data_IF_589790545099
#
_entry.id   IF_589790545099
#
_cell.length_a   1.000
_cell.length_b   1.000
_cell.length_c   1.000
_cell.angle_alpha   90.00
_cell.angle_beta   90.00
_cell.angle_gamma   90.00
#
_symmetry.space_group_name_H-M   'P 1'
#
loop_
_entity.id
_entity.type
_entity.pdbx_description
1 polymer ?
#
# COMPACT_ATOMS: atom_id res chain seq x y z
N UNK A 1 12.04 29.77 5.11
CA UNK A 1 11.58 28.76 5.98
C UNK A 1 10.50 28.92 6.53
N UNK A 2 9.17 28.64 6.43
CA UNK A 2 7.84 29.25 6.99
C UNK A 2 7.85 29.60 8.75
N UNK A 3 7.52 30.48 8.94
CA UNK A 3 7.74 30.71 10.61
C UNK A 3 5.98 30.53 10.84
N UNK A 4 5.42 29.58 9.89
CA UNK A 4 3.79 29.77 10.16
C UNK A 4 3.86 28.03 10.92
N UNK A 5 4.75 27.07 10.21
CA UNK A 5 4.60 25.75 11.16
C UNK A 5 5.33 25.28 12.28
N UNK A 6 5.82 26.88 12.82
CA UNK A 6 5.91 26.72 14.46
C UNK A 6 5.11 26.73 15.75
N UNK A 7 3.84 27.39 15.18
CA UNK A 7 3.22 27.98 15.69
C UNK A 7 2.32 27.02 16.47
N UNK A 8 1.77 25.60 15.46
CA UNK A 8 0.83 24.39 16.31
C UNK A 8 1.57 23.81 16.21
N UNK A 9 2.76 23.24 17.05
CA UNK A 9 3.58 22.44 17.52
C UNK A 9 3.45 22.83 19.26
N UNK A 10 3.40 24.02 19.19
CA UNK A 10 3.47 24.81 20.87
C UNK A 10 2.08 25.29 21.32
N UNK A 11 1.44 25.35 20.92
CA UNK A 11 0.25 25.73 21.35
C UNK A 11 -1.14 24.56 21.50
N UNK A 12 -0.71 23.48 20.70
CA UNK A 12 -1.72 22.30 20.50
C UNK A 12 -1.72 21.53 22.24
N UNK A 13 -0.06 21.39 22.64
CA UNK A 13 -0.25 20.74 24.24
C UNK A 13 -0.92 21.65 25.35
N UNK A 14 -1.19 23.14 25.04
CA UNK A 14 -1.74 23.82 26.10
C UNK A 14 -2.81 24.04 26.05
N UNK A 15 -3.65 23.96 24.44
CA UNK A 15 -4.52 23.78 24.34
C UNK A 15 -5.53 22.48 25.06
N UNK A 16 -4.71 21.38 25.14
CA UNK A 16 -5.58 19.93 25.21
C UNK A 16 -5.21 19.71 27.18
N UNK A 17 -4.41 20.45 27.30
CA UNK A 17 -3.86 20.84 28.83
C UNK A 17 -5.04 21.83 29.62
N UNK A 18 -5.56 22.73 28.75
CA UNK A 18 -6.54 23.64 29.26
C UNK A 18 -8.04 22.95 28.94
N UNK A 19 -8.38 22.41 28.24
CA UNK A 19 -9.79 21.32 27.89
C UNK A 19 -9.56 20.37 28.77
N UNK A 20 -8.45 19.86 28.97
CA UNK A 20 -8.93 18.40 30.16
C UNK A 20 -9.15 18.87 31.21
N UNK A 21 -9.78 19.99 31.73
CA UNK A 21 -9.77 20.21 33.06
C UNK A 21 -11.30 20.29 33.23
N UNK A 22 -11.70 20.58 32.16
CA UNK A 22 -13.44 21.13 31.50
C UNK A 22 -14.22 19.53 31.89
N UNK A 23 -15.02 19.78 32.87
CA UNK A 23 -16.36 18.65 32.68
C UNK A 23 -16.65 18.39 31.36
N UNK A 24 -16.83 17.34 31.59
CA UNK A 24 -17.53 16.81 30.21
C UNK A 24 -16.43 16.47 28.65
N UNK A 25 -15.56 17.49 28.97
CA UNK A 25 -14.62 17.03 27.46
C UNK A 25 -14.02 15.90 27.16
N UNK A 26 -13.67 15.14 27.90
CA UNK A 26 -13.46 13.46 27.82
C UNK A 26 -14.83 13.09 26.85
N UNK A 27 -16.04 13.06 27.40
CA UNK A 27 -17.86 12.78 26.59
C UNK A 27 -17.92 13.60 25.32
N UNK A 28 -17.65 14.70 25.00
CA UNK A 28 -17.23 15.43 23.77
C UNK A 28 -16.21 14.78 23.25
N UNK A 29 -14.70 14.53 23.40
CA UNK A 29 -13.91 13.90 22.82
C UNK A 29 -14.00 12.84 22.44
N UNK A 30 -14.60 11.84 23.09
CA UNK A 30 -14.84 10.82 23.02
C UNK A 30 -16.06 10.44 21.87
N UNK A 31 -17.45 11.23 22.21
CA UNK A 31 -18.61 11.57 21.05
C UNK A 31 -17.51 11.86 18.98
N UNK A 32 -16.62 13.01 19.08
CA UNK A 32 -16.11 13.19 17.98
C UNK A 32 -14.98 12.28 17.46
N UNK A 33 -14.48 11.35 18.72
CA UNK A 33 -13.10 10.30 17.96
C UNK A 33 -14.30 9.27 17.24
N UNK A 34 -15.33 9.02 17.68
CA UNK A 34 -16.57 8.08 17.16
C UNK A 34 -17.07 8.30 16.02
N UNK A 35 -17.60 9.50 15.74
CA UNK A 35 -17.86 10.40 14.53
C UNK A 35 -17.20 10.47 13.35
N UNK A 36 -15.81 10.48 13.95
CA UNK A 36 -14.75 10.58 13.15
C UNK A 36 -14.39 9.16 12.57
N UNK A 37 -14.42 8.13 13.31
CA UNK A 37 -14.01 6.55 13.08
C UNK A 37 -15.36 6.10 12.03
N UNK A 38 -16.15 6.56 12.16
CA UNK A 38 -17.24 6.36 11.16
C UNK A 38 -17.29 7.21 9.66
N UNK A 39 -16.89 8.51 10.23
CA UNK A 39 -16.58 9.20 8.65
C UNK A 39 -15.40 8.14 7.68
N UNK A 40 -14.22 7.98 8.72
CA UNK A 40 -13.40 6.70 7.81
C UNK A 40 -13.66 5.41 7.74
N UNK A 41 -14.50 5.18 8.07
CA UNK A 41 -14.81 3.79 7.79
C UNK A 41 -15.82 4.12 6.33
N UNK A 42 -16.58 5.17 6.42
CA UNK A 42 -17.31 4.97 5.25
C UNK A 42 -17.00 5.31 4.17
N UNK A 43 -15.70 6.43 4.23
CA UNK A 43 -15.06 6.72 3.24
C UNK A 43 -14.09 5.08 2.44
N UNK A 44 -13.90 4.17 3.49
CA UNK A 44 -13.15 3.15 2.59
C UNK A 44 -14.21 1.95 2.17
N UNK A 45 -15.39 2.48 2.51
CA UNK A 45 -16.60 1.49 2.21
C UNK A 45 -17.32 2.37 0.52
N UNK A 46 -17.05 3.82 0.25
CA UNK A 46 -17.54 4.29 -0.14
C UNK A 46 -16.70 4.69 -1.97
N UNK A 47 -14.98 4.14 -1.64
CA UNK A 47 -13.97 4.17 -2.53
C UNK A 47 -14.12 2.71 -2.89
N UNK A 48 -14.89 1.75 -2.76
CA UNK A 48 -14.88 0.75 -3.42
C UNK A 48 -16.32 0.39 -3.90
N UNK A 49 -16.97 1.04 -4.26
CA UNK A 49 -17.88 1.41 -5.00
C UNK A 49 -17.70 2.37 -6.36
N UNK A 50 -16.87 2.89 -6.35
CA UNK A 50 -16.72 3.91 -7.35
C UNK A 50 -15.53 3.87 -7.91
N UNK A 51 -15.14 2.53 -8.54
CA UNK A 51 -13.97 2.36 -9.49
C UNK A 51 -14.65 2.00 -10.96
N UNK A 52 -15.37 3.04 -11.52
CA UNK A 52 -15.05 2.93 -13.22
C UNK A 52 -14.17 2.77 -13.81
N UNK A 53 -13.93 1.19 -14.66
CA UNK A 53 -13.58 0.74 -15.51
C UNK A 53 -11.95 2.33 -16.47
N UNK A 54 -10.99 1.81 -16.08
CA UNK A 54 -9.71 2.38 -17.92
C UNK A 54 -8.80 1.90 -17.23
N UNK A 55 -8.04 0.66 -17.48
CA UNK A 55 -6.75 0.28 -17.95
C UNK A 55 -6.49 -0.95 -18.27
N UNK A 56 -6.76 -0.87 -19.51
CA UNK A 56 -6.81 -2.65 -19.54
C UNK A 56 -5.23 -2.82 -20.64
N UNK A 57 -4.89 -3.58 -19.60
CA UNK A 57 -4.02 -4.75 -20.23
C UNK A 57 -4.04 -5.86 -19.09
N UNK A 58 -4.37 -7.07 -19.71
CA UNK A 58 -4.58 -8.46 -18.93
C UNK A 58 -6.48 -8.79 -18.40
N UNK A 59 -6.96 -9.66 -18.76
CA UNK A 59 -7.75 -10.18 -18.14
C UNK A 59 -7.95 -10.24 -16.61
N UNK A 60 -8.71 -9.65 -15.96
CA UNK A 60 -9.30 -10.00 -14.61
C UNK A 60 -9.08 -11.51 -14.73
N UNK A 61 -8.37 -11.80 -14.10
CA UNK A 61 -8.25 -13.19 -13.46
C UNK A 61 -8.91 -13.46 -11.95
N UNK A 62 -9.99 -14.30 -11.74
CA UNK A 62 -10.25 -13.98 -10.55
C UNK A 62 -9.49 -14.01 -9.56
N UNK A 63 -9.19 -12.67 -9.19
CA UNK A 63 -8.79 -12.54 -8.04
C UNK A 63 -8.86 -13.19 -6.90
N UNK A 64 -8.12 -14.30 -7.12
CA UNK A 64 -8.03 -15.28 -5.89
C UNK A 64 -7.33 -14.56 -4.95
N UNK A 65 -7.83 -14.16 -3.65
CA UNK A 65 -7.94 -13.06 -2.49
C UNK A 65 -6.49 -14.15 -1.71
N UNK A 66 -5.35 -14.28 -2.61
CA UNK A 66 -4.41 -15.08 -1.95
C UNK A 66 -3.97 -14.28 -0.59
N UNK A 67 -4.24 -15.58 0.22
CA UNK A 67 -3.87 -15.46 2.00
C UNK A 67 -2.95 -14.46 2.22
N UNK A 68 -2.59 -13.36 2.47
CA UNK A 68 -1.63 -12.85 2.86
C UNK A 68 -0.56 -14.18 3.67
N UNK A 69 -0.79 -14.54 4.43
CA UNK A 69 -0.10 -15.55 5.47
C UNK A 69 0.15 -16.87 4.79
N UNK A 70 -0.55 -17.51 3.50
CA UNK A 70 0.13 -18.38 2.94
C UNK A 70 0.89 -17.85 2.19
N UNK A 71 0.90 -16.77 1.46
CA UNK A 71 1.95 -16.43 0.61
C UNK A 71 3.28 -16.24 1.42
N UNK A 72 3.35 -15.69 2.63
CA UNK A 72 4.21 -15.10 3.48
C UNK A 72 5.03 -16.50 4.00
N UNK A 73 4.44 -17.82 4.08
CA UNK A 73 4.83 -19.01 4.40
C UNK A 73 5.79 -19.68 3.15
N UNK A 74 5.23 -19.04 2.25
CA UNK A 74 5.57 -20.39 0.55
C UNK A 74 6.91 -18.97 0.27
N UNK A 75 6.69 -17.87 0.98
CA UNK A 75 8.30 -17.21 0.96
C UNK A 75 9.67 -17.67 0.52
N UNK A 76 10.40 -17.35 0.07
CA UNK A 76 12.16 -17.53 0.20
C UNK A 76 12.51 -17.08 1.27
N UNK A 77 13.15 -18.08 2.32
CA UNK A 77 13.65 -17.42 3.83
C UNK A 77 13.92 -15.80 3.87
N UNK A 78 14.78 -15.27 2.37
CA UNK A 78 15.64 -14.10 2.63
C UNK A 78 14.81 -13.41 1.92
N UNK A 79 13.40 -13.10 0.87
CA UNK A 79 12.18 -12.38 0.64
C UNK A 79 11.93 -11.82 2.09
N UNK A 80 11.39 -13.24 2.61
CA UNK A 80 10.63 -12.78 3.91
C UNK A 80 10.74 -11.98 5.15
N UNK A 81 12.47 -12.67 5.18
CA UNK A 81 12.64 -11.57 5.85
C UNK A 81 12.98 -9.76 5.71
N UNK A 82 13.06 -10.15 4.15
CA UNK A 82 13.16 -8.61 4.20
C UNK A 82 11.86 -7.62 3.85
N UNK A 83 10.57 -8.24 3.47
CA UNK A 83 9.37 -8.21 3.97
C UNK A 83 9.15 -7.82 5.12
N UNK A 84 9.41 -8.62 5.94
CA UNK A 84 9.33 -8.39 7.73
C UNK A 84 9.99 -6.84 7.98
N UNK A 85 11.58 -6.75 7.69
CA UNK A 85 12.29 -5.14 7.72
C UNK A 85 11.48 -3.96 7.27
N UNK A 86 10.41 -4.21 5.95
CA UNK A 86 10.28 -3.52 5.17
C UNK A 86 10.96 -2.68 4.46
N UNK A 87 12.58 -3.17 4.43
CA UNK A 87 13.73 -2.58 4.20
C UNK A 87 13.76 -2.58 2.51
N UNK A 88 13.14 -1.91 1.68
CA UNK A 88 13.32 -1.73 0.13
C UNK A 88 14.55 -2.19 -0.14
N UNK A 89 15.70 -1.80 0.46
CA UNK A 89 17.01 -2.13 -0.52
C UNK A 89 17.50 -3.37 -0.11
N UNK A 90 17.38 -3.77 0.71
CA UNK A 90 17.39 -5.54 1.40
C UNK A 90 16.66 -6.31 0.02
N UNK A 91 15.56 -5.93 -0.08
CA UNK A 91 14.84 -6.60 -0.80
C UNK A 91 14.61 -6.33 -2.55
N UNK A 92 15.78 -5.10 -2.94
CA UNK A 92 16.34 -5.20 -3.93
C UNK A 92 17.53 -5.98 -4.40
N UNK A 93 18.36 -5.71 -3.13
CA UNK A 93 19.38 -7.13 -3.28
C UNK A 93 18.73 -8.14 -3.26
N UNK A 94 18.21 -8.87 -3.05
CA UNK A 94 17.81 -10.10 -2.74
C UNK A 94 17.15 -10.15 -4.49
N UNK A 95 16.18 -9.51 -4.44
CA UNK A 95 15.88 -9.30 -5.96
C UNK A 95 16.65 -9.46 -7.28
N UNK A 96 17.73 -8.72 -7.22
CA UNK A 96 19.25 -8.86 -8.19
C UNK A 96 19.51 -10.34 -8.17
N UNK A 97 19.76 -10.91 -6.91
CA UNK A 97 20.51 -12.01 -6.66
C UNK A 97 19.23 -13.09 -7.40
N UNK A 98 18.51 -13.39 -7.34
CA UNK A 98 17.38 -14.42 -8.30
C UNK A 98 17.19 -13.97 -9.68
N UNK A 99 16.62 -15.17 -10.56
CA UNK A 99 16.41 -15.50 -11.42
C UNK A 99 15.22 -14.39 -12.11
N UNK A 100 15.31 -13.22 -12.96
CA UNK A 100 14.37 -12.63 -12.75
C UNK A 100 13.10 -12.96 -13.09
N UNK A 101 12.66 -14.12 -14.00
CA UNK A 101 11.60 -15.12 -14.08
C UNK A 101 10.67 -15.11 -12.01
N UNK A 102 11.36 -15.69 -11.10
CA UNK A 102 11.32 -16.37 -10.12
C UNK A 102 10.90 -14.80 -9.37
N UNK A 103 11.52 -14.02 -9.34
CA UNK A 103 11.71 -12.69 -8.52
C UNK A 103 10.35 -12.23 -9.15
N UNK A 104 10.11 -11.94 -10.04
CA UNK A 104 8.50 -11.16 -10.87
C UNK A 104 7.28 -12.03 -10.55
N UNK A 105 7.54 -13.78 -10.35
CA UNK A 105 6.62 -14.28 -9.69
C UNK A 105 5.78 -14.22 -8.34
N UNK A 106 7.23 -13.62 -7.48
CA UNK A 106 7.20 -13.62 -5.97
C UNK A 106 6.95 -12.35 -5.97
N UNK A 107 7.34 -10.93 -6.84
CA UNK A 107 6.59 -10.09 -6.75
C UNK A 107 5.07 -9.53 -6.65
N UNK A 108 4.63 -10.51 -7.88
CA UNK A 108 3.16 -10.43 -8.37
C UNK A 108 2.55 -10.80 -7.22
N UNK A 109 2.99 -11.90 -6.61
CA UNK A 109 2.50 -13.05 -5.46
C UNK A 109 1.94 -12.10 -4.36
N UNK A 110 3.33 -11.10 -3.87
CA UNK A 110 3.25 -10.21 -3.07
C UNK A 110 2.39 -9.24 -2.87
N UNK A 111 2.16 -9.10 -4.30
CA UNK A 111 1.35 -7.56 -4.63
C UNK A 111 0.34 -7.51 -4.53
N UNK A 112 -0.39 -8.96 -5.43
CA UNK A 112 -1.89 -9.48 -5.20
C UNK A 112 -2.31 -9.88 -3.84
N UNK A 113 -1.35 -10.10 -2.74
CA UNK A 113 -2.05 -10.75 -1.59
C UNK A 113 -1.69 -8.98 -0.48
N UNK A 114 -1.08 -7.99 -1.28
CA UNK A 114 -1.14 -6.74 -0.33
C UNK A 114 -0.07 -6.77 0.98
N UNK A 115 0.83 -7.74 0.57
CA UNK A 115 1.97 -7.49 1.56
C UNK A 115 3.04 -7.31 1.12
N UNK A 116 3.06 -6.30 0.16
CA UNK A 116 3.97 -5.33 -0.80
C UNK A 116 2.94 -4.07 -0.94
N UNK A 117 3.54 -2.75 -0.99
CA UNK A 117 2.82 -1.55 -0.88
C UNK A 117 3.60 -1.00 -2.09
N UNK A 118 3.37 -0.51 -3.54
CA UNK A 118 4.36 -0.88 -4.41
C UNK A 118 4.92 0.89 -4.25
N UNK A 119 6.52 0.44 -4.40
CA UNK A 119 7.45 1.49 -4.36
C UNK A 119 7.44 2.18 -5.69
N UNK A 120 6.55 3.19 -6.19
CA UNK A 120 6.51 4.02 -7.32
C UNK A 120 7.71 3.88 -8.25
N UNK A 121 8.38 3.56 -8.31
CA UNK A 121 9.98 3.74 -8.50
C UNK A 121 10.57 2.44 -9.05
N UNK A 122 10.13 0.94 -8.80
CA UNK A 122 10.68 -0.23 -8.88
C UNK A 122 11.13 -0.42 -10.26
N UNK A 123 9.71 -0.62 -11.50
CA UNK A 123 9.99 -0.55 -12.65
C UNK A 123 9.35 0.57 -13.20
N UNK A 124 10.51 1.51 -13.94
CA UNK A 124 10.33 1.98 -14.89
C UNK A 124 11.12 1.37 -16.34
N UNK A 125 9.91 0.83 -16.95
CA UNK A 125 10.25 0.30 -18.25
C UNK A 125 11.17 0.50 -19.14
N UNK A 126 12.46 0.03 -19.21
CA UNK A 126 13.45 -0.06 -20.48
C UNK A 126 13.45 -1.37 -21.07
N UNK A 127 12.37 -1.67 -22.03
CA UNK A 127 12.67 -2.86 -23.42
C UNK A 127 11.35 -2.32 -24.09
N UNK A 128 12.26 -1.33 -24.84
CA UNK A 128 11.72 -1.14 -26.20
C UNK A 128 12.01 -2.61 -27.20
N UNK A 129 11.42 -2.51 -28.09
CA UNK A 129 12.22 -3.40 -29.53
C UNK A 129 10.88 -4.89 -29.46
N UNK A 130 10.30 -4.60 -30.30
CA UNK A 130 10.09 -5.79 -31.45
C UNK A 130 10.04 -7.35 -31.26
N UNK A 131 9.12 -8.09 -31.39
CA UNK A 131 9.04 -9.25 -32.47
C UNK A 131 7.83 -9.14 -33.19
N UNK A 132 7.71 -8.96 -34.24
CA UNK A 132 6.43 -9.34 -35.28
C UNK A 132 6.22 -10.60 -35.97
N UNK A 133 5.15 -10.94 -35.24
CA UNK A 133 4.74 -12.43 -35.89
C UNK A 133 3.40 -12.21 -36.57
N UNK A 134 3.16 -11.69 -37.87
CA UNK A 134 2.73 -12.14 -38.91
C UNK A 134 1.19 -13.29 -38.87
N UNK A 135 0.04 -12.83 -38.93
CA UNK A 135 -0.85 -13.68 -39.79
C UNK A 135 -0.49 -15.31 -39.98
N UNK A 136 -1.76 -15.57 -39.52
CA UNK A 136 -2.78 -16.50 -40.61
C UNK A 136 -3.89 -16.41 -40.28
N UNK A 137 -4.89 -15.72 -40.59
CA UNK A 137 -6.26 -16.11 -41.02
C UNK A 137 -6.57 -17.49 -41.65
N UNK A 138 -7.45 -18.10 -41.34
CA UNK A 138 -8.28 -18.92 -41.84
C UNK A 138 -9.54 -20.47 -41.01
#
# INVERSE_FOLDING_TARGET
INHTHLVLTGCTVSFFLLKAGQEGYLDVFHTELEAFKRRVKEYTMKSKLETPKASEKQPPSPRCRLDPKEVLESLPPELKAGLQLQDVQILQNILSTMNPQVAEYHVRRCLEAGLWTSTERLFKDDTTEADDCRMMET
#
